data_IF_631356756781
#
_entry.id   IF_631356756781
#
_cell.length_a   1.000
_cell.length_b   1.000
_cell.length_c   1.000
_cell.angle_alpha   90.00
_cell.angle_beta   90.00
_cell.angle_gamma   90.00
#
_symmetry.space_group_name_H-M   'P 1'
#
loop_
_entity.id
_entity.type
_entity.pdbx_description
1 polymer ?
#
# COMPACT_ATOMS: atom_id res chain seq x y z
N UNK A 1 6.22 17.78 -11.85
CA UNK A 1 4.74 18.84 -12.77
C UNK A 1 5.61 19.93 -12.76
N UNK A 2 6.79 20.32 -12.43
CA UNK A 2 7.89 21.34 -12.53
C UNK A 2 7.93 21.33 -13.43
N UNK A 3 9.13 20.28 -14.12
CA UNK A 3 9.53 20.20 -15.54
C UNK A 3 8.68 20.23 -16.74
N UNK A 4 7.20 19.94 -16.84
CA UNK A 4 6.48 20.21 -17.41
C UNK A 4 6.22 21.80 -17.57
N UNK A 5 5.85 22.46 -16.39
CA UNK A 5 5.81 23.80 -15.87
C UNK A 5 7.04 24.75 -16.61
N UNK A 6 8.14 24.04 -16.25
CA UNK A 6 9.26 24.94 -17.31
C UNK A 6 9.02 25.12 -18.66
N UNK A 7 9.05 23.78 -19.40
CA UNK A 7 8.55 23.86 -20.63
C UNK A 7 8.31 24.87 -21.13
N UNK A 8 6.53 24.59 -20.77
CA UNK A 8 5.33 25.86 -21.44
C UNK A 8 5.94 27.06 -20.73
N UNK A 9 6.59 27.75 -19.68
CA UNK A 9 7.24 29.00 -19.58
C UNK A 9 8.32 28.97 -20.45
N UNK A 10 9.13 28.05 -20.63
CA UNK A 10 10.02 28.32 -21.88
C UNK A 10 9.56 29.34 -23.18
N UNK A 11 8.52 28.17 -23.45
CA UNK A 11 7.51 28.66 -24.73
C UNK A 11 6.88 29.95 -24.70
N UNK A 12 6.66 30.44 -23.96
CA UNK A 12 5.76 31.43 -24.06
C UNK A 12 6.57 32.31 -23.54
N UNK A 13 7.17 32.88 -22.55
CA UNK A 13 8.07 33.36 -22.03
C UNK A 13 7.07 34.49 -20.79
N UNK A 14 6.15 33.94 -20.53
CA UNK A 14 5.11 33.86 -19.14
C UNK A 14 5.03 33.52 -18.05
N UNK A 15 5.17 34.15 -16.71
CA UNK A 15 5.14 33.54 -15.58
C UNK A 15 3.63 32.51 -15.41
N UNK A 16 4.10 31.23 -14.59
CA UNK A 16 3.28 30.13 -14.91
C UNK A 16 2.95 30.06 -13.08
N UNK A 17 1.53 30.22 -12.56
CA UNK A 17 0.52 29.78 -11.36
C UNK A 17 0.24 28.36 -11.63
N UNK A 18 0.60 27.67 -10.92
CA UNK A 18 0.17 26.50 -10.85
C UNK A 18 -0.27 26.24 -9.23
N UNK A 19 -1.94 26.17 -9.28
CA UNK A 19 -2.92 25.81 -8.17
C UNK A 19 -3.16 24.07 -8.48
N UNK A 20 -2.45 23.54 -7.56
CA UNK A 20 -3.34 22.14 -6.98
C UNK A 20 -4.14 21.85 -6.14
N UNK A 21 -5.05 20.62 -5.93
CA UNK A 21 -5.96 20.39 -5.17
C UNK A 21 -4.98 19.47 -4.02
N UNK A 22 -5.33 19.23 -2.79
CA UNK A 22 -4.79 18.61 -1.87
C UNK A 22 -5.92 17.85 -0.69
N UNK A 23 -5.43 16.39 -0.48
CA UNK A 23 -6.77 15.62 0.04
C UNK A 23 -6.81 14.33 -0.83
N UNK A 24 -7.46 13.56 0.03
CA UNK A 24 -7.89 11.71 -0.44
C UNK A 24 -8.94 11.77 -1.07
N UNK A 25 -9.43 11.64 -2.06
CA UNK A 25 -10.24 10.92 -2.40
C UNK A 25 -10.31 9.55 -3.60
N UNK A 26 -11.40 8.68 -2.81
CA UNK A 26 -11.39 7.52 -3.15
C UNK A 26 -9.48 6.67 -3.46
N UNK A 27 -9.06 6.25 -4.04
CA UNK A 27 -7.81 5.71 -4.58
C UNK A 27 -6.63 6.80 -4.78
N UNK A 28 -7.26 8.63 -4.85
CA UNK A 28 -6.10 9.06 -5.55
C UNK A 28 -6.30 9.84 -3.96
N UNK A 29 -4.96 10.53 -4.14
CA UNK A 29 -4.42 11.77 -3.05
C UNK A 29 -3.75 12.82 -3.78
N UNK A 30 -4.04 14.32 -3.63
CA UNK A 30 -3.90 15.14 -4.34
C UNK A 30 -2.74 15.81 -3.38
N UNK A 31 -1.91 15.99 -3.87
CA UNK A 31 -0.38 16.48 -2.88
C UNK A 31 -0.11 17.89 -2.56
N UNK A 32 -0.99 18.44 -2.92
CA UNK A 32 -1.17 19.78 -3.04
C UNK A 32 0.49 20.28 -3.77
N UNK A 33 1.53 20.92 -2.82
CA UNK A 33 2.17 21.69 -3.52
C UNK A 33 2.57 22.62 -5.00
N UNK A 34 1.18 23.20 -4.56
CA UNK A 34 0.70 24.63 -5.47
C UNK A 34 2.33 25.51 -5.84
N UNK A 35 2.85 25.85 -7.05
CA UNK A 35 4.31 26.93 -7.10
C UNK A 35 3.46 28.04 -8.06
N UNK A 36 5.03 29.13 -7.86
CA UNK A 36 4.71 29.82 -9.00
C UNK A 36 6.09 29.64 -9.72
N UNK A 37 6.09 29.81 -10.95
CA UNK A 37 7.56 30.38 -11.78
C UNK A 37 7.06 31.57 -12.24
N UNK A 38 8.17 31.94 -12.24
CA UNK A 38 8.12 33.34 -12.71
C UNK A 38 8.96 33.23 -14.61
N UNK A 39 8.78 33.98 -15.14
CA UNK A 39 9.42 33.81 -17.26
C UNK A 39 10.83 33.76 -16.82
N UNK A 40 11.62 34.21 -16.22
CA UNK A 40 12.81 33.31 -16.00
C UNK A 40 12.92 31.90 -15.92
N UNK A 41 12.11 31.33 -15.47
CA UNK A 41 11.72 30.21 -14.87
C UNK A 41 12.57 29.71 -13.22
N UNK A 42 12.77 31.13 -12.52
CA UNK A 42 12.74 30.71 -11.45
C UNK A 42 11.28 30.36 -10.52
N UNK A 43 11.93 29.68 -9.48
CA UNK A 43 10.41 29.07 -8.42
C UNK A 43 10.77 30.01 -7.56
N UNK A 44 9.83 31.03 -7.84
CA UNK A 44 9.33 31.58 -6.78
C UNK A 44 8.58 31.45 -5.52
N UNK A 45 7.58 30.85 -5.64
CA UNK A 45 6.67 29.94 -4.53
C UNK A 45 6.62 29.16 -4.74
N UNK A 46 6.39 27.78 -3.53
CA UNK A 46 6.11 26.90 -3.61
C UNK A 46 5.34 26.33 -2.43
N UNK A 47 4.01 26.33 -2.00
CA UNK A 47 2.91 25.60 -0.85
C UNK A 47 3.76 24.27 -0.35
N UNK A 48 3.00 24.03 0.79
CA UNK A 48 3.08 22.91 1.44
C UNK A 48 2.06 21.34 0.47
N UNK A 49 3.21 20.80 0.88
CA UNK A 49 2.86 19.24 -0.16
C UNK A 49 2.15 18.42 1.54
N UNK A 50 1.02 17.76 0.96
CA UNK A 50 -0.02 16.80 1.83
C UNK A 50 -1.00 17.82 2.70
N UNK A 51 -0.88 19.30 2.71
CA UNK A 51 -1.43 20.26 3.78
C UNK A 51 -2.27 21.75 3.01
N UNK A 52 -3.43 21.45 3.70
CA UNK A 52 -3.91 22.91 3.34
C UNK A 52 -3.29 24.04 3.23
N UNK A 53 -3.16 24.88 2.24
CA UNK A 53 -2.39 26.12 2.52
C UNK A 53 -2.94 27.33 1.69
N UNK A 54 -2.86 28.25 2.35
CA UNK A 54 -3.18 29.64 1.52
C UNK A 54 -1.66 30.43 1.14
N UNK A 55 -1.44 30.09 -0.13
CA UNK A 55 0.37 30.62 -0.58
C UNK A 55 -0.27 31.96 -1.18
N UNK A 56 0.22 33.15 -0.70
CA UNK A 56 -0.24 34.32 -0.86
C UNK A 56 1.39 34.76 -1.50
N UNK A 57 0.70 35.67 -2.71
CA UNK A 57 1.87 36.21 -3.87
C UNK A 57 1.49 37.37 -4.24
N UNK A 58 2.41 38.05 -4.25
CA UNK A 58 2.39 39.46 -4.97
C UNK A 58 2.77 39.87 -6.04
N UNK A 59 2.24 40.74 -7.05
CA UNK A 59 2.64 40.89 -8.46
C UNK A 59 2.80 42.80 -8.37
N UNK A 60 3.77 43.28 -9.22
CA UNK A 60 3.85 44.66 -9.74
C UNK A 60 3.80 44.05 -11.23
N UNK A 61 3.46 45.60 -11.77
CA UNK A 61 3.51 45.47 -13.26
C UNK A 61 4.88 46.81 -13.36
N UNK A 62 5.64 45.87 -14.32
CA UNK A 62 7.07 46.25 -14.59
C UNK A 62 6.75 47.37 -15.68
N UNK A 63 6.52 48.97 -15.83
CA UNK A 63 5.97 49.59 -16.99
C UNK A 63 6.85 49.52 -17.55
N UNK A 64 8.48 49.31 -17.93
CA UNK A 64 9.19 49.29 -18.92
C UNK A 64 9.39 47.82 -19.85
N UNK A 65 8.69 46.84 -19.11
CA UNK A 65 8.52 45.59 -20.40
C UNK A 65 6.84 45.22 -20.01
N UNK A 66 5.50 45.93 -19.65
CA UNK A 66 4.48 46.42 -19.72
C UNK A 66 3.83 44.74 -19.56
N UNK A 67 4.67 44.26 -17.87
CA UNK A 67 4.64 42.77 -17.73
C UNK A 67 4.20 42.62 -16.34
N UNK A 68 3.63 41.89 -15.82
CA UNK A 68 2.91 42.03 -14.56
C UNK A 68 4.41 40.51 -14.04
N UNK A 69 5.42 41.00 -12.80
CA UNK A 69 6.31 39.90 -12.21
C UNK A 69 5.85 39.72 -11.02
N UNK A 70 6.53 38.86 -10.24
CA UNK A 70 6.21 38.75 -8.49
C UNK A 70 7.75 39.02 -8.16
N UNK A 71 6.84 39.88 -7.01
CA UNK A 71 7.29 40.57 -6.32
C UNK A 71 7.77 40.18 -4.99
N UNK A 72 8.25 40.62 -4.15
CA UNK A 72 8.81 40.22 -2.29
C UNK A 72 9.45 39.10 -2.76
N UNK A 73 9.89 38.33 -1.20
CA UNK A 73 9.50 37.02 -0.63
C UNK A 73 8.22 36.36 -0.83
N UNK A 74 8.40 35.01 -0.63
CA UNK A 74 7.19 34.19 -0.91
C UNK A 74 8.14 32.95 -0.44
N UNK A 75 6.65 31.85 0.51
CA UNK A 75 7.23 30.90 1.12
C UNK A 75 7.90 29.28 -0.06
N UNK A 76 8.63 28.96 -0.05
CA UNK A 76 9.45 27.83 -0.94
C UNK A 76 9.20 26.57 0.11
N UNK A 77 8.56 25.64 0.28
CA UNK A 77 8.61 24.81 0.68
C UNK A 77 8.74 23.51 -0.28
N UNK A 78 9.86 22.84 0.19
CA UNK A 78 10.79 21.90 -0.33
C UNK A 78 9.74 20.47 -0.25
N UNK A 79 9.53 19.96 -1.42
CA UNK A 79 9.15 18.84 -2.03
C UNK A 79 9.53 17.68 -0.60
N UNK A 80 8.71 17.04 0.05
CA UNK A 80 9.48 15.60 1.29
C UNK A 80 10.51 14.50 0.27
N UNK A 81 11.08 13.88 1.12
CA UNK A 81 12.11 12.46 0.18
C UNK A 81 10.93 11.71 -0.11
N UNK A 82 11.24 10.63 -0.99
CA UNK A 82 10.10 9.69 -1.45
C UNK A 82 9.78 8.85 -0.13
N UNK A 83 10.25 8.18 0.67
CA UNK A 83 9.34 7.62 1.39
C UNK A 83 8.39 8.29 2.03
N UNK A 84 9.07 9.79 2.56
CA UNK A 84 7.90 10.28 3.07
C UNK A 84 6.56 10.91 2.26
N UNK A 85 7.16 11.39 1.00
CA UNK A 85 5.96 11.06 -0.12
C UNK A 85 5.15 9.99 -0.15
N UNK A 86 5.78 9.15 -0.08
CA UNK A 86 4.46 7.76 0.06
C UNK A 86 3.40 7.46 1.10
N UNK A 87 4.40 7.89 3.00
CA UNK A 87 4.22 7.63 3.99
C UNK A 87 3.08 8.87 4.16
N UNK A 88 3.00 10.05 3.46
CA UNK A 88 2.26 11.41 3.71
C UNK A 88 0.96 11.05 2.90
N UNK A 89 0.95 10.03 1.87
CA UNK A 89 0.08 10.07 1.01
C UNK A 89 -0.99 9.16 1.65
N UNK A 90 -0.13 7.75 1.77
CA UNK A 90 -0.98 6.91 2.91
C UNK A 90 -1.53 7.70 4.00
N UNK A 91 -1.35 8.09 4.64
CA UNK A 91 -1.87 9.00 5.74
C UNK A 91 -2.84 10.07 5.56
N UNK A 92 -3.01 10.71 4.50
CA UNK A 92 -3.93 11.80 3.97
C UNK A 92 -4.91 10.83 3.24
N UNK A 93 -4.35 10.02 2.50
CA UNK A 93 -5.58 9.46 1.79
C UNK A 93 -6.49 8.26 2.98
N UNK A 94 -5.87 7.72 3.99
CA UNK A 94 -7.01 7.20 4.78
C UNK A 94 -7.81 7.95 5.68
N UNK A 95 -6.99 8.64 5.94
CA UNK A 95 -7.54 10.28 7.04
C UNK A 95 -8.94 10.29 6.26
N UNK A 96 -8.45 11.10 5.14
CA UNK A 96 -9.97 10.97 4.33
C UNK A 96 -10.74 10.56 4.09
N UNK A 97 -10.22 9.12 3.49
CA UNK A 97 -11.24 8.45 3.74
C UNK A 97 -12.19 8.08 5.06
N UNK A 98 -11.52 8.12 6.18
CA UNK A 98 -12.51 7.93 7.14
C UNK A 98 -13.52 8.73 7.09
N UNK A 99 -12.52 10.10 7.21
CA UNK A 99 -13.25 11.06 8.25
C UNK A 99 -14.67 11.78 6.94
N UNK A 100 -14.29 11.71 5.83
CA UNK A 100 -15.10 12.07 4.99
C UNK A 100 -16.55 11.15 4.77
N UNK A 101 -16.36 9.69 5.03
CA UNK A 101 -17.26 8.87 4.50
C UNK A 101 -17.88 8.91 6.49
N UNK A 102 -17.37 9.52 7.55
CA UNK A 102 -18.24 9.57 8.59
C UNK A 102 -17.95 8.52 9.34
N UNK A 103 -16.57 7.04 9.17
CA UNK A 103 -16.50 6.06 10.31
C UNK A 103 -15.58 6.82 11.32
N UNK A 104 -16.47 6.20 12.59
CA UNK A 104 -15.79 6.30 14.15
C UNK A 104 -14.49 6.64 14.09
N UNK A 105 -13.26 5.65 13.24
CA UNK A 105 -12.18 4.86 13.32
C UNK A 105 -12.09 3.41 12.17
N UNK A 106 -11.37 2.76 12.62
CA UNK A 106 -10.69 1.76 11.81
C UNK A 106 -10.86 0.40 13.00
N UNK A 107 -10.54 -0.79 12.61
CA UNK A 107 -10.60 -2.16 12.77
C UNK A 107 -9.70 -2.89 11.87
N UNK A 108 -8.41 -3.61 12.28
CA UNK A 108 -7.38 -4.24 11.63
C UNK A 108 -6.89 -5.60 11.80
N UNK A 109 -7.05 -6.66 11.57
CA UNK A 109 -6.22 -7.69 11.75
C UNK A 109 -4.43 -7.40 12.32
N UNK A 110 -4.21 -7.54 13.11
CA UNK A 110 -2.28 -7.38 13.75
C UNK A 110 -1.91 -8.74 13.87
N UNK A 111 -1.24 -9.29 12.94
CA UNK A 111 -0.65 -10.54 12.70
C UNK A 111 0.92 -11.10 13.34
N UNK A 112 1.59 -9.63 13.76
CA UNK A 112 2.88 -9.24 14.04
C UNK A 112 3.63 -9.06 12.98
N UNK A 113 3.33 -8.92 11.62
CA UNK A 113 3.89 -9.30 10.60
C UNK A 113 3.77 -7.43 10.10
N UNK A 114 5.02 -7.44 9.33
CA UNK A 114 5.37 -5.92 8.81
C UNK A 114 4.26 -5.17 8.48
N UNK A 115 3.32 -5.92 7.57
CA UNK A 115 2.46 -5.42 6.62
C UNK A 115 1.19 -4.67 7.39
N UNK A 116 0.59 -5.42 8.47
CA UNK A 116 -0.45 -5.18 9.38
C UNK A 116 -0.01 -3.89 10.27
N UNK A 117 1.76 -4.14 11.04
CA UNK A 117 2.31 -3.64 11.94
C UNK A 117 2.55 -1.56 11.24
N UNK A 118 3.25 -1.94 9.54
CA UNK A 118 3.07 -0.43 8.94
C UNK A 118 1.50 0.20 8.37
N UNK A 119 0.71 -0.75 8.29
CA UNK A 119 -1.00 -0.32 8.74
C UNK A 119 -1.62 0.30 9.67
N UNK A 120 -0.95 -0.63 10.50
CA UNK A 120 -1.22 0.51 12.16
C UNK A 120 -0.66 1.49 12.45
N UNK A 121 0.56 1.50 12.18
CA UNK A 121 1.17 3.08 12.71
C UNK A 121 0.72 3.73 11.53
N UNK A 122 0.51 3.64 9.95
CA UNK A 122 -0.20 4.89 9.37
C UNK A 122 -1.87 5.05 9.99
N UNK A 123 -2.40 4.12 9.99
CA UNK A 123 -3.92 4.36 10.86
C UNK A 123 -3.57 5.11 12.04
N UNK A 124 -3.00 4.96 12.69
CA UNK A 124 -2.38 5.78 14.07
C UNK A 124 -2.02 7.06 13.81
N UNK A 125 -1.20 7.34 12.88
CA UNK A 125 -0.67 8.63 11.94
C UNK A 125 -1.45 9.30 11.73
N UNK A 126 -2.76 8.68 11.34
CA UNK A 126 -3.89 9.35 10.27
C UNK A 126 -5.14 9.73 11.37
N UNK A 127 -5.54 9.08 12.47
CA UNK A 127 -6.41 8.95 12.93
C UNK A 127 -6.64 9.13 14.24
N UNK A 128 -5.09 9.19 15.11
CA UNK A 128 -4.96 9.20 16.10
C UNK A 128 -5.26 7.11 17.28
N UNK A 129 -4.52 7.53 17.83
CA UNK A 129 -4.81 5.42 18.64
C UNK A 129 -6.16 5.21 19.29
N UNK A 130 -6.72 6.10 19.56
CA UNK A 130 -8.15 5.99 19.97
C UNK A 130 -9.19 5.83 19.23
N UNK A 131 -8.65 5.67 17.90
CA UNK A 131 -9.65 5.84 17.17
C UNK A 131 -9.46 4.21 16.19
N UNK A 132 -8.62 4.07 16.50
CA UNK A 132 -7.82 2.37 16.03
C UNK A 132 -7.60 1.29 17.01
N UNK A 133 -8.65 0.46 16.70
CA UNK A 133 -8.55 -1.15 17.24
C UNK A 133 -7.88 -2.16 15.98
N UNK A 134 -7.25 -3.04 17.39
CA UNK A 134 -6.11 -4.27 16.63
C UNK A 134 -6.57 -5.06 17.39
N UNK A 135 -7.06 -6.62 16.23
CA UNK A 135 -7.22 -7.87 16.86
C UNK A 135 -5.80 -8.83 16.22
N UNK A 136 -5.95 -9.83 16.81
CA UNK A 136 -5.05 -11.09 17.02
C UNK A 136 -5.48 -11.70 17.42
N UNK A 137 -5.63 -12.47 16.35
CA UNK A 137 -6.53 -13.63 15.56
C UNK A 137 -5.57 -15.11 15.79
N UNK A 138 -4.81 -15.77 16.87
CA UNK A 138 -4.50 -16.53 16.76
C UNK A 138 -5.17 -18.07 16.33
N UNK A 139 -4.26 -19.11 15.70
CA UNK A 139 -4.76 -20.59 15.51
C UNK A 139 -3.92 -21.56 16.06
N UNK A 140 -3.66 -22.46 16.02
CA UNK A 140 -2.95 -23.49 16.30
C UNK A 140 -1.61 -23.20 15.62
N UNK A 141 -1.79 -22.65 14.72
CA UNK A 141 -0.14 -22.35 13.92
C UNK A 141 0.60 -21.02 14.37
N UNK A 142 -0.34 -20.27 14.73
CA UNK A 142 0.38 -19.00 15.51
C UNK A 142 1.61 -19.10 16.51
N UNK A 143 2.32 -18.36 16.24
CA UNK A 143 3.83 -18.43 17.09
C UNK A 143 3.98 -17.29 18.66
N UNK A 144 4.42 -17.67 19.22
CA UNK A 144 4.60 -16.89 20.48
C UNK A 144 5.52 -16.09 20.30
N UNK A 145 6.07 -15.61 18.82
CA UNK A 145 6.75 -14.43 18.60
C UNK A 145 5.76 -13.38 18.08
N UNK A 146 4.94 -13.96 17.51
CA UNK A 146 3.85 -13.30 16.56
C UNK A 146 2.89 -13.09 17.35
N UNK A 147 2.05 -13.37 18.43
CA UNK A 147 1.70 -12.69 19.76
C UNK A 147 2.22 -11.54 20.35
N UNK A 148 3.47 -11.87 20.73
CA UNK A 148 4.08 -10.98 21.32
C UNK A 148 4.56 -9.70 20.58
N UNK A 149 5.18 -9.60 19.15
CA UNK A 149 5.00 -8.58 18.20
C UNK A 149 3.87 -7.89 17.99
N UNK A 150 3.03 -8.48 17.63
CA UNK A 150 1.61 -7.75 18.13
C UNK A 150 1.61 -6.75 19.32
N UNK A 151 1.51 -7.45 20.27
CA UNK A 151 1.34 -6.41 21.48
C UNK A 151 2.74 -5.66 21.62
N UNK A 152 3.61 -5.91 21.54
CA UNK A 152 4.47 -4.59 21.40
C UNK A 152 3.98 -3.32 20.41
N UNK A 153 3.95 -4.12 19.42
CA UNK A 153 3.41 -2.92 18.12
C UNK A 153 2.42 -2.04 19.00
N UNK A 154 1.19 -3.18 19.26
CA UNK A 154 0.10 -2.11 19.56
C UNK A 154 0.21 -0.91 21.13
N UNK A 155 1.53 -2.05 22.38
CA UNK A 155 1.79 -1.45 23.22
C UNK A 155 2.48 0.45 22.79
N UNK A 156 3.40 0.35 21.93
CA UNK A 156 4.46 1.03 20.94
C UNK A 156 3.36 2.37 20.45
N UNK A 157 2.40 2.17 19.91
CA UNK A 157 1.26 2.67 19.31
C UNK A 157 0.12 2.78 20.19
N UNK A 158 -0.08 2.58 21.17
CA UNK A 158 -0.65 3.27 22.47
C UNK A 158 -2.47 2.68 21.77
N UNK A 159 -2.22 1.93 20.96
CA UNK A 159 -3.97 0.99 20.45
C UNK A 159 -4.21 -0.23 21.36
N UNK A 160 -5.71 0.22 20.98
CA UNK A 160 -6.12 -0.97 21.75
C UNK A 160 -6.01 -2.63 20.98
N UNK A 161 -5.78 -3.52 21.37
CA UNK A 161 -5.52 -4.82 21.15
C UNK A 161 -6.23 -5.68 21.59
N UNK A 162 -7.00 -6.31 20.93
CA UNK A 162 -8.02 -7.67 21.53
C UNK A 162 -7.38 -8.86 21.04
N UNK A 163 -7.11 -10.09 21.91
CA UNK A 163 -7.23 -11.13 21.43
C UNK A 163 -8.33 -12.19 21.09
N UNK A 164 -8.44 -12.47 20.04
CA UNK A 164 -9.70 -13.64 19.99
C UNK A 164 -9.55 -14.86 19.01
N UNK A 165 -8.98 -16.29 19.28
CA UNK A 165 -8.73 -17.56 19.04
C UNK A 165 -9.69 -17.38 17.46
N UNK A 166 -9.64 -17.79 16.82
CA UNK A 166 -10.09 -18.05 15.47
C UNK A 166 -10.20 -20.08 15.41
N UNK A 167 -9.61 -20.87 16.42
CA UNK A 167 -9.28 -22.52 16.81
C UNK A 167 -10.64 -22.65 16.57
N UNK A 168 -11.48 -22.18 17.51
CA UNK A 168 -13.32 -23.25 17.55
C UNK A 168 -13.86 -23.06 15.95
N UNK A 169 -13.42 -21.61 15.46
CA UNK A 169 -14.09 -21.48 14.36
C UNK A 169 -13.81 -22.57 13.42
N UNK A 170 -12.35 -23.17 13.06
CA UNK A 170 -11.60 -23.44 12.26
C UNK A 170 -11.82 -24.49 12.55
N UNK A 171 -12.22 -25.29 13.68
CA UNK A 171 -11.87 -26.91 14.09
C UNK A 171 -13.73 -26.91 13.64
N UNK A 172 -14.64 -26.24 13.83
CA UNK A 172 -16.02 -26.66 13.64
C UNK A 172 -15.94 -26.98 11.83
N UNK A 173 -15.59 -25.68 11.19
CA UNK A 173 -15.03 -25.93 9.60
C UNK A 173 -15.33 -27.38 8.96
N UNK A 174 -13.76 -27.65 9.42
CA UNK A 174 -12.78 -28.88 9.85
C UNK A 174 -14.01 -29.85 9.29
N UNK A 175 -14.82 -29.75 10.75
CA UNK A 175 -16.05 -30.96 11.14
C UNK A 175 -17.11 -31.09 10.49
N UNK A 176 -17.31 -29.84 10.15
CA UNK A 176 -18.14 -29.78 8.71
C UNK A 176 -18.28 -30.56 7.32
N UNK A 177 -16.83 -30.58 6.78
CA UNK A 177 -16.56 -30.67 5.69
C UNK A 177 -15.91 -31.74 5.48
N UNK A 178 -15.28 -32.09 6.82
CA UNK A 178 -15.17 -33.91 7.14
C UNK A 178 -15.01 -34.95 6.00
N UNK A 179 -17.04 -34.97 6.00
CA UNK A 179 -17.61 -36.10 5.06
C UNK A 179 -17.23 -35.75 3.56
N UNK A 180 -16.90 -34.58 3.35
CA UNK A 180 -16.80 -34.06 2.19
C UNK A 180 -14.98 -33.93 1.47
N UNK A 181 -14.69 -33.97 2.19
CA UNK A 181 -12.51 -33.73 1.94
C UNK A 181 -12.80 -35.68 2.32
N UNK A 182 -12.97 -36.40 2.97
CA UNK A 182 -12.73 -38.01 3.43
C UNK A 182 -11.15 -37.37 3.62
N UNK A 183 -9.84 -38.52 3.24
CA UNK A 183 -8.85 -38.77 3.58
C UNK A 183 -7.64 -37.88 2.15
N UNK A 184 -8.25 -36.67 2.15
CA UNK A 184 -7.23 -35.63 1.09
C UNK A 184 -7.00 -35.60 2.08
N UNK A 185 -4.85 -34.90 1.83
CA UNK A 185 -4.15 -34.29 2.55
C UNK A 185 -4.56 -33.02 2.61
N UNK A 186 -4.45 -32.16 3.77
CA UNK A 186 -4.51 -30.46 3.61
C UNK A 186 -3.85 -30.01 3.03
N UNK A 187 -4.27 -29.20 2.47
CA UNK A 187 -3.64 -28.03 1.11
C UNK A 187 -3.93 -26.27 1.34
N UNK A 188 -3.78 -25.46 0.22
CA UNK A 188 -4.06 -24.54 0.26
C UNK A 188 -5.50 -24.31 1.08
N UNK A 189 -7.09 -25.12 0.85
CA UNK A 189 -7.83 -25.62 1.26
C UNK A 189 -8.20 -24.69 2.70
N UNK A 190 -7.49 -25.79 3.66
CA UNK A 190 -7.18 -25.75 5.29
C UNK A 190 -7.00 -23.90 5.62
N UNK A 191 -5.54 -23.78 4.76
CA UNK A 191 -4.85 -22.89 5.07
C UNK A 191 -5.65 -20.98 5.19
N UNK A 192 -6.95 -21.62 3.95
CA UNK A 192 -7.87 -20.46 3.30
C UNK A 192 -8.97 -20.14 4.30
N UNK A 193 -9.90 -21.46 4.90
CA UNK A 193 -10.67 -21.40 6.19
C UNK A 193 -10.40 -20.62 7.21
N UNK A 194 -8.86 -20.42 7.35
CA UNK A 194 -8.15 -19.73 8.32
C UNK A 194 -8.46 -18.48 8.46
N UNK A 195 -8.29 -17.67 7.04
CA UNK A 195 -8.28 -16.44 6.54
C UNK A 195 -9.45 -16.28 6.61
N UNK A 196 -10.32 -16.81 6.13
CA UNK A 196 -11.98 -16.70 6.10
C UNK A 196 -12.10 -16.16 7.96
N UNK A 197 -11.50 -17.55 8.86
CA UNK A 197 -12.80 -17.10 9.95
C UNK A 197 -12.37 -15.87 10.53
N UNK A 198 -10.42 -15.39 10.04
CA UNK A 198 -10.13 -13.87 10.44
C UNK A 198 -10.78 -12.90 10.14
N UNK A 199 -11.49 -13.19 8.61
CA UNK A 199 -12.11 -11.54 8.56
C UNK A 199 -13.87 -11.86 8.70
N UNK A 200 -14.34 -12.84 9.02
CA UNK A 200 -15.59 -12.69 9.61
C UNK A 200 -15.50 -12.27 11.27
N UNK A 201 -14.48 -12.52 12.18
CA UNK A 201 -14.44 -11.70 13.17
C UNK A 201 -14.22 -10.44 12.66
N UNK A 202 -13.35 -9.90 12.14
CA UNK A 202 -13.07 -8.44 11.85
C UNK A 202 -14.18 -7.90 11.14
N UNK A 203 -14.63 -8.32 10.01
CA UNK A 203 -16.20 -7.94 10.08
C UNK A 203 -17.09 -7.42 10.90
N UNK A 204 -17.51 -8.76 11.47
CA UNK A 204 -18.65 -8.71 12.62
C UNK A 204 -18.22 -7.35 13.53
N UNK A 205 -16.82 -7.21 14.58
CA UNK A 205 -16.45 -6.18 14.58
C UNK A 205 -16.70 -5.02 14.01
N UNK A 206 -16.26 -4.88 13.01
CA UNK A 206 -16.76 -3.76 12.48
C UNK A 206 -17.98 -3.31 12.13
N UNK A 207 -19.07 -4.34 12.03
CA UNK A 207 -20.44 -4.31 12.15
C UNK A 207 -21.04 -3.80 13.40
N UNK A 208 -20.52 -4.51 14.34
CA UNK A 208 -21.31 -4.03 15.76
C UNK A 208 -21.05 -2.91 16.15
N UNK A 209 -19.72 -2.10 15.91
CA UNK A 209 -19.19 -0.73 16.70
C UNK A 209 -18.90 0.33 15.45
N UNK A 210 -19.03 -0.47 14.18
CA UNK A 210 -19.01 0.96 13.38
C UNK A 210 -17.46 1.11 12.31
N UNK A 211 -16.11 0.79 13.49
CA UNK A 211 -14.95 1.16 12.86
C UNK A 211 -14.91 0.83 11.17
N UNK A 212 -14.49 1.15 10.25
CA UNK A 212 -13.83 0.62 8.53
C UNK A 212 -12.90 -0.06 8.85
N UNK A 213 -12.98 -1.76 8.36
CA UNK A 213 -12.14 -2.59 8.21
C UNK A 213 -10.64 -1.89 7.56
N UNK A 214 -9.61 -2.35 7.96
CA UNK A 214 -8.53 -1.85 7.33
C UNK A 214 -7.96 -2.64 7.05
N UNK A 215 -7.85 -3.56 5.29
CA UNK A 215 -6.85 -4.33 4.88
C UNK A 215 -5.41 -4.18 5.08
N UNK A 216 -4.33 -5.23 5.12
CA UNK A 216 -3.33 -5.13 5.14
C UNK A 216 -2.15 -5.33 4.33
N UNK A 217 -3.14 -6.40 3.10
CA UNK A 217 -2.43 -6.95 1.77
C UNK A 217 -1.77 -5.66 0.94
N UNK A 218 -0.71 -6.22 0.64
CA UNK A 218 0.49 -5.24 -0.14
C UNK A 218 0.63 -5.26 -1.44
N UNK A 219 0.96 -4.39 -2.65
CA UNK A 219 1.24 -4.30 -3.97
C UNK A 219 1.76 -5.67 -4.76
N UNK A 220 3.03 -6.25 -3.94
CA UNK A 220 3.51 -7.90 -4.36
C UNK A 220 2.44 -8.67 -4.02
N UNK A 221 2.22 -8.99 -2.95
CA UNK A 221 0.87 -9.97 -2.71
C UNK A 221 -0.58 -9.94 -3.57
N UNK A 222 -0.74 -8.89 -4.03
CA UNK A 222 -2.23 -8.45 -4.57
C UNK A 222 -1.71 -8.70 -5.89
N UNK A 223 -0.66 -8.47 -6.39
CA UNK A 223 -0.10 -8.58 -7.97
C UNK A 223 0.61 -10.38 -8.22
N UNK A 224 0.72 -11.02 -7.29
CA UNK A 224 0.61 -12.51 -7.71
C UNK A 224 -0.45 -13.62 -6.85
N UNK A 225 -1.11 -12.39 -6.63
CA UNK A 225 -2.43 -13.01 -5.60
C UNK A 225 -2.06 -14.25 -4.69
N UNK A 226 -1.54 -14.14 -4.04
CA UNK A 226 -0.60 -14.55 -2.22
C UNK A 226 -1.60 -14.02 -1.95
N UNK A 227 -3.01 -14.13 -1.50
CA UNK A 227 -3.83 -13.43 -0.81
C UNK A 227 -5.03 -14.32 -1.21
N UNK A 228 -6.13 -14.82 0.11
CA UNK A 228 -7.11 -15.45 0.69
C UNK A 228 -8.34 -14.28 -0.21
N UNK A 229 -9.47 -15.00 -1.02
CA UNK A 229 -10.44 -13.94 -1.54
C UNK A 229 -11.94 -14.15 -0.09
N UNK A 230 -12.01 -12.82 0.67
CA UNK A 230 -12.75 -12.99 1.64
C UNK A 230 -11.95 -13.79 2.60
N UNK A 231 -10.96 -13.27 2.62
CA UNK A 231 -9.74 -13.66 3.81
C UNK A 231 -9.10 -12.45 4.50
N UNK A 232 -8.25 -12.21 4.11
CA UNK A 232 -7.04 -11.43 4.08
C UNK A 232 -7.31 -10.14 2.76
N UNK A 233 -7.81 -10.34 1.78
CA UNK A 233 -8.55 -8.93 1.52
C UNK A 233 -10.04 -8.90 2.12
N UNK A 234 -10.50 -8.95 2.63
CA UNK A 234 -11.78 -8.44 2.87
C UNK A 234 -11.82 -7.03 4.08
N UNK A 235 -12.20 -6.55 3.37
CA UNK A 235 -11.83 -5.11 4.16
C UNK A 235 -12.50 -4.10 3.15
N UNK A 236 -12.78 -2.22 3.71
CA UNK A 236 -13.29 -1.38 2.76
C UNK A 236 -12.12 -0.37 2.47
N UNK A 237 -10.98 -0.19 3.25
CA UNK A 237 -9.64 0.24 2.55
C UNK A 237 -8.32 -0.88 2.69
N UNK A 238 -7.73 -0.50 1.90
CA UNK A 238 -6.29 -0.54 1.98
C UNK A 238 -5.02 0.44 1.96
N UNK A 239 -4.37 0.80 2.90
CA UNK A 239 -3.32 1.84 2.75
C UNK A 239 -2.29 1.12 2.07
N UNK A 240 -1.70 -0.04 2.13
CA UNK A 240 -0.35 -0.69 0.96
C UNK A 240 -0.94 -1.20 -0.22
N UNK A 241 -2.37 -1.21 -0.67
CA UNK A 241 -2.54 -2.02 -1.88
C UNK A 241 -1.72 -1.04 -2.96
N UNK A 242 -1.28 -0.38 -3.46
CA UNK A 242 -0.29 0.66 -4.48
C UNK A 242 1.72 0.63 -3.72
N UNK A 243 1.81 -0.19 -2.82
CA UNK A 243 3.03 -0.20 -2.00
C UNK A 243 3.45 -1.82 -2.38
N UNK A 244 4.83 -1.98 -3.07
CA UNK A 244 5.39 -3.19 -3.19
C UNK A 244 6.31 -3.22 -1.58
N UNK A 245 6.10 -4.93 -1.52
CA UNK A 245 6.96 -5.13 -0.47
C UNK A 245 8.35 -4.68 0.17
N UNK A 246 9.31 -4.67 -0.95
CA UNK A 246 10.91 -3.48 -0.58
C UNK A 246 10.23 -2.31 0.22
N UNK A 247 9.23 -2.11 -0.60
CA UNK A 247 8.64 -0.47 0.26
C UNK A 247 8.04 -0.60 1.37
N UNK A 248 7.40 -1.41 1.70
CA UNK A 248 6.74 -1.68 3.30
C UNK A 248 7.72 -1.75 4.31
N UNK A 249 9.43 -2.34 3.89
CA UNK A 249 10.10 -2.22 4.61
C UNK A 249 11.15 -1.51 4.90
N UNK A 250 11.31 -0.70 3.29
CA UNK A 250 11.40 1.33 3.34
C UNK A 250 10.81 1.88 4.53
N UNK A 251 9.75 2.08 4.06
CA UNK A 251 8.88 2.70 4.84
C UNK A 251 8.82 2.59 6.53
N UNK A 252 8.23 1.04 6.87
CA UNK A 252 8.85 0.70 8.45
C UNK A 252 9.72 0.91 8.69
N UNK A 253 10.99 1.33 8.25
CA UNK A 253 12.42 1.55 9.02
C UNK A 253 12.47 3.19 9.09
N UNK A 254 12.27 3.78 7.83
CA UNK A 254 11.35 5.16 7.77
C UNK A 254 10.41 5.60 9.17
N UNK A 255 10.00 5.55 8.88
CA UNK A 255 8.41 5.95 10.41
C UNK A 255 8.89 5.41 11.69
N UNK A 256 10.07 4.64 11.98
CA UNK A 256 11.01 4.45 13.10
C UNK A 256 11.96 5.62 13.50
N UNK A 257 12.29 6.10 12.62
CA UNK A 257 13.14 6.82 12.05
C UNK A 257 12.63 8.44 12.45
N UNK A 258 11.42 8.31 11.82
CA UNK A 258 10.60 9.99 11.50
C UNK A 258 9.14 9.45 12.10
N UNK A 259 8.72 10.33 12.23
CA UNK A 259 7.53 10.72 12.74
C UNK A 259 7.02 12.19 11.71
N UNK A 260 5.92 11.76 10.66
CA UNK A 260 5.48 12.54 9.80
C UNK A 260 5.26 14.04 10.25
N UNK A 261 4.76 15.16 9.72
CA UNK A 261 4.66 16.06 9.94
C UNK A 261 3.20 15.83 10.23
N UNK A 262 2.61 16.47 10.91
CA UNK A 262 1.22 16.19 11.56
C UNK A 262 0.32 14.79 11.82
N UNK A 263 1.33 13.91 11.75
CA UNK A 263 0.91 12.49 12.01
C UNK A 263 0.30 12.42 13.27
N UNK A 264 -0.60 11.74 13.67
CA UNK A 264 -0.97 11.88 15.60
C UNK A 264 -0.60 10.54 16.20
N UNK A 265 0.55 9.70 15.71
CA UNK A 265 1.00 8.95 16.45
C UNK A 265 2.16 9.20 17.48
N UNK A 266 2.70 8.14 17.94
CA UNK A 266 4.13 8.34 18.93
C UNK A 266 5.05 9.11 17.96
N UNK A 267 6.13 9.67 18.78
CA UNK A 267 7.38 9.75 18.56
C UNK A 267 8.08 8.64 18.43
N UNK A 268 9.50 8.45 17.88
CA UNK A 268 10.72 7.10 17.80
C UNK A 268 9.69 6.04 17.28
N UNK A 269 10.48 4.81 17.65
CA UNK A 269 10.60 3.40 16.72
C UNK A 269 9.28 2.71 17.10
N UNK A 270 8.17 3.01 16.52
CA UNK A 270 6.71 2.65 17.11
C UNK A 270 6.54 1.45 16.64
N UNK A 271 7.49 0.02 15.09
CA UNK A 271 7.55 -0.91 14.89
C UNK A 271 8.36 -1.61 15.35
N UNK A 272 8.34 -2.85 15.74
CA UNK A 272 10.02 -3.65 17.10
C UNK A 272 10.93 -3.74 15.46
N UNK A 273 11.98 -3.69 15.91
CA UNK A 273 13.00 -4.36 15.00
C UNK A 273 12.95 -5.62 14.60
N UNK A 274 12.69 -6.73 15.56
CA UNK A 274 12.39 -8.26 15.29
C UNK A 274 11.10 -8.34 14.18
N UNK A 275 10.10 -7.18 13.90
CA UNK A 275 9.26 -7.40 13.40
C UNK A 275 9.23 -6.96 11.72
N UNK A 276 10.45 -6.15 11.85
CA UNK A 276 11.27 -5.57 10.11
C UNK A 276 11.78 -6.75 9.49
N UNK A 277 12.84 -7.50 11.01
CA UNK A 277 13.82 -7.91 10.00
C UNK A 277 13.56 -9.88 10.28
N UNK A 278 12.54 -9.90 10.35
CA UNK A 278 11.85 -11.76 10.72
C UNK A 278 11.14 -11.82 9.03
N UNK A 279 11.56 -12.50 8.53
CA UNK A 279 10.91 -13.08 7.11
C UNK A 279 9.04 -13.41 7.22
N UNK A 280 8.94 -12.67 5.93
CA UNK A 280 7.55 -12.72 5.99
C UNK A 280 7.03 -14.02 6.28
N UNK A 281 5.81 -14.34 6.48
CA UNK A 281 5.24 -15.56 6.41
C UNK A 281 3.44 -15.29 7.28
N UNK A 282 2.42 -15.57 6.36
CA UNK A 282 0.78 -15.71 7.05
C UNK A 282 0.64 -17.02 8.22
N UNK A 283 1.66 -17.27 8.37
CA UNK A 283 1.47 -18.72 9.96
C UNK A 283 -0.16 -19.27 9.30
N UNK A 284 -0.31 -19.96 8.53
CA UNK A 284 -1.35 -20.38 7.68
C UNK A 284 -1.47 -22.10 8.13
N UNK A 285 -0.12 -22.60 8.36
CA UNK A 285 0.81 -24.32 8.62
C UNK A 285 2.10 -24.38 9.10
N UNK A 286 2.39 -25.32 9.79
CA UNK A 286 3.63 -25.54 10.34
C UNK A 286 5.06 -24.76 9.60
N UNK A 287 5.76 -23.67 10.38
CA UNK A 287 7.08 -23.16 8.88
C UNK A 287 6.79 -22.83 8.17
N UNK A 288 5.35 -22.24 7.80
CA UNK A 288 5.58 -21.18 6.55
C UNK A 288 6.41 -20.06 6.12
N UNK A 289 6.69 -19.83 5.33
CA UNK A 289 7.26 -18.92 4.39
C UNK A 289 6.87 -18.71 3.28
N UNK A 290 6.88 -17.25 2.99
CA UNK A 290 5.90 -16.48 2.27
C UNK A 290 6.91 -17.54 0.65
N UNK A 291 8.36 -17.14 0.63
CA UNK A 291 9.47 -17.69 -0.24
C UNK A 291 9.41 -18.97 -0.21
N UNK A 292 8.53 -20.04 0.35
CA UNK A 292 8.47 -21.56 -0.14
C UNK A 292 7.04 -21.47 -1.52
N UNK A 293 6.59 -20.40 -1.69
CA UNK A 293 5.78 -20.28 -2.67
C UNK A 293 6.48 -18.96 -3.89
N UNK A 294 6.59 -18.33 -3.15
CA UNK A 294 7.38 -17.19 -3.74
C UNK A 294 8.77 -16.79 -3.93
N UNK A 295 9.47 -16.20 -5.33
CA UNK A 295 10.42 -15.73 -5.49
C UNK A 295 10.97 -14.77 -4.12
N UNK A 296 12.20 -15.00 -3.79
CA UNK A 296 12.35 -13.09 -3.01
C UNK A 296 11.57 -11.80 -3.57
N UNK A 297 11.29 -11.48 -2.11
CA UNK A 297 10.28 -10.18 -2.40
C UNK A 297 11.57 -9.18 -3.53
N UNK A 298 12.81 -8.99 -2.95
CA UNK A 298 13.46 -8.20 -3.84
C UNK A 298 13.50 -8.22 -5.27
N UNK A 299 13.37 -9.95 -5.86
CA UNK A 299 13.24 -10.28 -7.10
C UNK A 299 12.32 -10.03 -7.84
N UNK A 300 11.19 -10.43 -6.53
CA UNK A 300 9.39 -10.34 -7.45
C UNK A 300 9.07 -9.21 -8.02
N UNK A 301 9.53 -7.81 -6.72
CA UNK A 301 9.01 -6.22 -6.91
C UNK A 301 9.50 -6.10 -8.32
N UNK A 302 10.92 -6.11 -8.33
CA UNK A 302 11.73 -5.61 -9.92
C UNK A 302 10.73 -6.10 -11.10
N UNK A 303 10.75 -7.46 -11.19
CA UNK A 303 9.73 -7.98 -12.09
C UNK A 303 8.65 -7.91 -12.59
N UNK A 304 7.88 -7.05 -10.96
CA UNK A 304 6.68 -6.61 -10.96
C UNK A 304 6.35 -5.25 -11.41
N UNK A 305 7.28 -4.34 -10.80
CA UNK A 305 7.34 -2.98 -11.79
C UNK A 305 7.84 -3.16 -13.37
N UNK A 306 8.50 -3.53 -13.99
CA UNK A 306 9.22 -3.62 -15.07
C UNK A 306 7.55 -4.24 -15.62
N UNK A 307 7.34 -5.71 -15.46
CA UNK A 307 5.60 -5.79 -16.23
C UNK A 307 4.10 -4.99 -15.89
N UNK A 308 4.15 -4.51 -14.85
CA UNK A 308 3.13 -3.30 -14.39
C UNK A 308 3.16 -1.97 -14.47
N UNK A 309 4.40 -1.28 -14.42
CA UNK A 309 4.79 0.12 -14.60
C UNK A 309 5.21 0.16 -15.65
N UNK A 310 6.26 -0.36 -16.49
CA UNK A 310 7.18 -0.45 -17.54
C UNK A 310 6.27 -0.67 -18.78
N UNK A 311 5.02 -1.74 -17.95
CA UNK A 311 4.62 -2.32 -19.33
C UNK A 311 5.47 -3.24 -20.04
N UNK A 312 6.50 -3.38 -19.73
CA UNK A 312 7.82 -4.96 -20.03
C UNK A 312 6.62 -5.66 -21.03
N UNK A 313 7.42 -6.63 -22.02
CA UNK A 313 7.28 -7.85 -21.99
C UNK A 313 8.14 -8.75 -21.33
N UNK A 314 7.50 -9.97 -20.82
CA UNK A 314 8.46 -11.23 -19.91
C UNK A 314 9.75 -11.18 -21.40
N UNK A 315 9.76 -10.95 -22.35
CA UNK A 315 11.09 -10.79 -23.15
C UNK A 315 11.70 -10.09 -22.87
N UNK A 316 11.65 -9.03 -23.16
CA UNK A 316 12.65 -7.87 -22.03
C UNK A 316 13.00 -7.68 -21.22
N UNK A 317 12.37 -8.41 -20.04
CA UNK A 317 13.16 -8.70 -18.81
C UNK A 317 13.80 -9.75 -18.74
N UNK A 318 13.77 -10.59 -19.73
CA UNK A 318 14.61 -11.69 -19.70
C UNK A 318 16.19 -11.18 -20.34
N UNK A 319 15.59 -10.18 -21.24
CA UNK A 319 16.94 -9.17 -21.98
C UNK A 319 17.44 -8.00 -20.79
N UNK A 320 17.35 -8.16 -19.67
CA UNK A 320 17.31 -6.85 -18.86
C UNK A 320 18.12 -7.90 -18.14
N UNK A 321 18.26 -9.43 -18.25
CA UNK A 321 18.97 -10.41 -16.91
C UNK A 321 18.31 -11.37 -16.03
N UNK A 322 16.92 -11.06 -16.09
CA UNK A 322 16.19 -11.94 -15.11
C UNK A 322 16.31 -13.58 -15.51
N UNK A 323 16.11 -14.57 -15.21
CA UNK A 323 15.46 -15.79 -14.76
C UNK A 323 14.71 -15.69 -16.12
N UNK A 324 14.17 -16.74 -17.21
CA UNK A 324 13.23 -16.95 -17.46
C UNK A 324 12.45 -17.53 -16.78
N UNK A 325 12.57 -18.81 -16.32
CA UNK A 325 11.89 -19.17 -15.40
C UNK A 325 10.71 -18.88 -14.62
N UNK A 326 11.71 -17.98 -13.71
CA UNK A 326 11.21 -16.92 -12.74
C UNK A 326 10.31 -15.77 -13.54
N UNK A 327 10.67 -15.45 -14.76
CA UNK A 327 9.71 -14.45 -15.23
C UNK A 327 8.78 -14.77 -15.42
N UNK A 328 8.75 -16.25 -16.11
CA UNK A 328 7.62 -16.50 -17.02
C UNK A 328 6.74 -16.98 -15.72
N UNK A 329 7.22 -17.53 -14.70
CA UNK A 329 6.33 -18.16 -12.76
C UNK A 329 5.49 -16.39 -12.83
N UNK A 330 6.13 -15.67 -12.66
CA UNK A 330 5.97 -14.76 -11.99
C UNK A 330 4.73 -13.70 -13.04
N UNK A 331 4.84 -13.67 -14.46
CA UNK A 331 4.19 -13.28 -14.88
C UNK A 331 2.64 -14.26 -15.06
N UNK A 332 3.02 -15.06 -15.05
CA UNK A 332 1.73 -16.56 -15.31
C UNK A 332 0.77 -16.36 -13.63
N UNK A 333 1.45 -16.10 -12.35
CA UNK A 333 0.81 -15.47 -11.73
C UNK A 333 0.01 -14.22 -11.80
N UNK A 334 0.70 -13.10 -12.12
CA UNK A 334 0.10 -12.02 -12.53
C UNK A 334 -1.20 -11.69 -13.00
N UNK A 335 -0.84 -13.03 -14.38
CA UNK A 335 -2.23 -13.12 -15.03
C UNK A 335 -3.71 -13.91 -14.51
N UNK A 336 -3.35 -14.74 -14.03
CA UNK A 336 -3.96 -15.88 -12.89
C UNK A 336 -4.72 -14.70 -12.02
N UNK A 337 -4.26 -13.84 -11.02
CA UNK A 337 -4.49 -13.14 -10.33
C UNK A 337 -5.72 -12.16 -10.65
N UNK A 338 -6.01 -12.08 -11.61
CA UNK A 338 -6.43 -10.72 -12.11
C UNK A 338 -7.90 -11.24 -11.19
N UNK A 339 -9.03 -12.08 -11.35
CA UNK A 339 -9.66 -12.79 -10.63
C UNK A 339 -10.20 -11.68 -8.89
N UNK A 340 -8.68 -12.21 -8.62
CA UNK A 340 -8.78 -11.88 -6.63
C UNK A 340 -8.71 -9.98 -6.88
N UNK A 341 -7.78 -9.44 -7.62
CA UNK A 341 -7.83 -7.95 -7.82
C UNK A 341 -9.12 -7.45 -8.22
N UNK A 342 -9.84 -7.50 -8.83
CA UNK A 342 -11.18 -6.96 -9.03
C UNK A 342 -12.11 -7.28 -7.93
N UNK A 343 -11.43 -7.88 -6.81
CA UNK A 343 -12.48 -7.75 -5.75
C UNK A 343 -11.93 -6.99 -4.32
N UNK A 344 -10.46 -6.87 -4.91
CA UNK A 344 -9.64 -5.56 -3.55
C UNK A 344 -10.15 -4.73 -3.22
N UNK A 345 -10.28 -4.39 -1.72
CA UNK A 345 -10.73 -2.75 -2.14
C UNK A 345 -10.45 -1.93 -2.49
N UNK A 346 -10.56 -0.53 -2.09
CA UNK A 346 -10.30 0.69 -2.84
C UNK A 346 -8.86 0.86 -1.93
N UNK A 347 -8.07 1.89 -1.96
CA UNK A 347 -6.55 2.13 -1.65
C UNK A 347 -5.76 3.14 -1.91
N UNK A 348 -5.35 3.71 -1.21
CA UNK A 348 -3.84 4.31 -1.76
C UNK A 348 -3.15 3.94 -2.78
N UNK A 349 -3.37 4.96 -4.31
CA UNK A 349 -3.08 4.97 -5.57
C UNK A 349 -1.25 5.69 -4.93
N UNK A 350 0.04 5.11 -5.34
CA UNK A 350 1.11 5.89 -5.32
C UNK A 350 1.72 5.83 -6.66
N UNK A 351 2.22 4.65 -6.63
CA UNK A 351 2.77 4.02 -8.50
C UNK A 351 1.92 5.18 -9.78
N UNK A 352 2.56 5.37 -10.62
CA UNK A 352 2.09 5.77 -11.92
C UNK A 352 1.19 4.79 -12.14
N UNK A 353 1.19 3.78 -12.25
CA UNK A 353 0.03 2.82 -13.50
C UNK A 353 -0.22 1.29 -11.87
N UNK A 354 -1.23 1.54 -11.16
CA UNK A 354 -1.93 1.27 -10.51
C UNK A 354 -2.81 0.10 -10.62
N UNK A 355 -3.76 -1.10 -10.17
CA UNK A 355 -4.48 -1.98 -10.78
C UNK A 355 -5.61 -1.51 -10.64
N UNK A 356 -6.45 -1.75 -11.54
CA UNK A 356 -7.60 -1.17 -11.65
C UNK A 356 -8.02 0.01 -13.18
N UNK A 357 -8.40 1.23 -12.78
CA UNK A 357 -8.50 1.68 -14.11
C UNK A 357 -7.22 2.03 -14.89
N UNK A 358 -5.93 2.20 -14.85
CA UNK A 358 -5.04 2.36 -15.08
C UNK A 358 -4.25 1.07 -16.06
N UNK A 359 -4.84 -0.29 -15.61
CA UNK A 359 -4.43 -1.81 -16.03
C UNK A 359 -5.43 -2.72 -15.65
N UNK A 360 -6.54 -2.63 -17.00
CA UNK A 360 -7.21 -3.59 -17.42
C UNK A 360 -7.25 -4.45 -17.96
N UNK A 361 -6.93 -5.50 -17.39
CA UNK A 361 -7.22 -6.83 -18.22
C UNK A 361 -7.88 -7.96 -18.00
N UNK A 362 -8.32 -8.93 -19.00
CA UNK A 362 -9.68 -9.41 -18.74
C UNK A 362 -9.22 -10.52 -17.57
N UNK A 363 -10.67 -10.79 -17.16
CA UNK A 363 -10.23 -12.17 -16.36
C UNK A 363 -10.06 -13.34 -17.23
N UNK A 364 -11.20 -13.67 -18.08
CA UNK A 364 -11.13 -15.13 -18.57
C UNK A 364 -10.10 -14.53 -20.05
N UNK A 365 -8.92 -15.11 -19.63
CA UNK A 365 -7.61 -14.63 -20.41
C UNK A 365 -6.94 -16.10 -20.64
N UNK A 366 -7.25 -16.90 -21.93
CA UNK A 366 -6.11 -18.02 -22.37
C UNK A 366 -4.60 -17.23 -23.05
N UNK A 367 -4.64 -16.01 -23.36
CA UNK A 367 -3.26 -15.59 -23.88
C UNK A 367 -1.75 -16.10 -23.39
N UNK A 368 -1.76 -17.16 -23.84
CA UNK A 368 -0.39 -17.37 -23.46
C UNK A 368 1.25 -17.06 -24.21
N UNK A 369 1.64 -15.70 -23.27
CA UNK A 369 2.86 -15.64 -23.93
C UNK A 369 4.26 -16.35 -24.22
N UNK A 370 4.15 -17.13 -25.61
CA UNK A 370 4.54 -17.78 -26.16
C UNK A 370 6.23 -17.53 -26.30
N UNK A 371 6.52 -16.38 -26.68
CA UNK A 371 7.74 -15.50 -26.79
C UNK A 371 9.21 -15.69 -25.98
N UNK A 372 9.28 -16.39 -24.44
CA UNK A 372 9.94 -16.47 -23.91
C UNK A 372 11.00 -17.90 -24.21
N UNK A 373 9.73 -19.17 -24.72
CA UNK A 373 10.55 -20.15 -25.16
C UNK A 373 11.06 -19.64 -26.12
N UNK A 374 11.11 -19.02 -26.96
CA UNK A 374 11.94 -18.57 -28.31
C UNK A 374 13.25 -17.60 -28.32
N UNK A 375 13.19 -17.14 -26.71
CA UNK A 375 14.83 -17.19 -26.50
C UNK A 375 15.37 -17.95 -25.60
N UNK A 376 14.80 -18.77 -25.26
CA UNK A 376 15.93 -19.74 -24.66
C UNK A 376 16.18 -21.11 -25.53
N UNK A 377 16.09 -21.38 -26.67
CA UNK A 377 16.40 -21.94 -27.28
C UNK A 377 15.67 -23.91 -27.57
N UNK A 378 14.32 -23.47 -26.61
CA UNK A 378 13.75 -24.24 -26.27
C UNK A 378 12.31 -24.83 -27.19
N UNK A 379 12.38 -25.88 -28.03
CA UNK A 379 11.51 -26.28 -29.05
C UNK A 379 9.93 -26.64 -28.52
#
# INVERSE_FOLDING_TARGET
RIQRAVARVTETGLPLAYVNQVGGQDELVFDGGSFLLDADRRLRAQGRFFEEHLLLLRFARQEAEERWRPTGEAEIHRPPDHCEQIYRAMVLGLRDYVDKNGFPGVVLGLSGGIDSALSAAVAVDALGAKRVRALMMPSRYTSKASLEDAAEVARRLGIRLDEISIEPAYTAFLGMLEPLFDDLPPDTTEENIQARARAVLLMAVSNKFGPMLLTTGNKSEMSVGYATLYGDMCGGFSVLKDVYKTTVFALARWRNRTRPPGGLGPEGAVIPERVIEKPPSAELRADQKDEDTLPPYALLDEILKGLIEEDLSPVDLVRRGFDPDTVRRVSTMLDLAEYKRRQAPPGVKITARAFGRDRRYPITNAFRRTGIAALTGGR
#
